data_IF_216867677358
#
_entry.id   IF_216867677358
#
_cell.length_a   1.000
_cell.length_b   1.000
_cell.length_c   1.000
_cell.angle_alpha   90.00
_cell.angle_beta   90.00
_cell.angle_gamma   90.00
#
_symmetry.space_group_name_H-M   'P 1'
#
loop_
_entity.id
_entity.type
_entity.pdbx_description
1 polymer ?
#
# COMPACT_ATOMS: atom_id res chain seq x y z
N UNK A 1 -13.04 12.83 -14.48
CA UNK A 1 -12.62 11.45 -13.79
C UNK A 1 -10.89 11.62 -13.97
N UNK A 2 -10.59 10.67 -13.27
CA UNK A 2 -8.88 10.37 -13.34
C UNK A 2 -8.64 8.90 -12.93
N UNK A 3 -7.77 8.15 -13.94
CA UNK A 3 -7.69 6.96 -13.57
C UNK A 3 -6.41 6.74 -12.56
N UNK A 4 -6.15 6.10 -11.73
CA UNK A 4 -5.05 5.67 -11.18
C UNK A 4 -4.51 3.71 -11.50
N UNK A 5 -3.14 3.64 -11.82
CA UNK A 5 -3.18 2.27 -11.51
C UNK A 5 -2.02 1.62 -10.54
N UNK A 6 -2.04 0.73 -9.06
CA UNK A 6 -1.01 0.67 -8.70
C UNK A 6 -0.49 -0.81 -8.98
N UNK A 7 0.36 -0.88 -9.16
CA UNK A 7 1.04 -2.26 -10.04
C UNK A 7 1.85 -2.86 -8.63
N UNK A 8 1.50 -4.66 -8.21
CA UNK A 8 1.83 -5.09 -7.34
C UNK A 8 3.24 -5.29 -7.78
N UNK A 9 4.18 -5.38 -8.94
CA UNK A 9 5.28 -5.12 -9.22
C UNK A 9 6.19 -3.93 -8.35
N UNK A 10 5.66 -2.91 -8.36
CA UNK A 10 6.37 -1.92 -7.53
C UNK A 10 5.96 -1.90 -6.13
N UNK A 11 4.54 -2.41 -5.83
CA UNK A 11 4.45 -2.69 -4.15
C UNK A 11 5.69 -3.97 -3.81
N UNK A 12 5.31 -4.69 -3.95
CA UNK A 12 6.64 -5.97 -3.67
C UNK A 12 7.74 -5.99 -3.98
N UNK A 13 8.45 -5.09 -5.09
CA UNK A 13 9.61 -4.76 -4.77
C UNK A 13 10.29 -4.38 -3.91
N UNK A 14 9.87 -3.48 -2.83
CA UNK A 14 9.28 -2.29 -2.29
C UNK A 14 9.42 -3.26 -0.44
N UNK A 15 8.37 -4.33 -0.50
CA UNK A 15 8.41 -4.93 0.15
C UNK A 15 9.77 -5.93 0.25
N UNK A 16 10.41 -6.04 -0.71
CA UNK A 16 11.32 -7.22 -0.61
C UNK A 16 12.28 -6.28 -0.28
N UNK A 17 12.44 -4.99 -0.59
CA UNK A 17 13.05 -3.96 -0.34
C UNK A 17 13.40 -3.63 1.49
N UNK A 18 12.57 -3.44 1.93
CA UNK A 18 12.21 -3.24 2.84
C UNK A 18 12.56 -4.41 4.19
N UNK A 19 12.47 -5.29 3.59
CA UNK A 19 12.10 -6.24 4.36
C UNK A 19 13.65 -7.04 4.26
N UNK A 20 14.34 -6.46 3.81
CA UNK A 20 15.76 -7.01 3.31
C UNK A 20 16.51 -5.98 4.56
N UNK A 21 16.17 -4.94 4.65
CA UNK A 21 16.67 -3.65 4.97
C UNK A 21 16.38 -4.26 6.54
N UNK A 22 15.32 -4.40 7.12
CA UNK A 22 14.91 -4.67 8.34
C UNK A 22 15.78 -5.59 8.70
N UNK A 23 15.76 -7.31 8.21
CA UNK A 23 16.47 -7.85 8.45
C UNK A 23 17.91 -7.94 8.58
N UNK A 24 18.53 -6.70 7.88
CA UNK A 24 20.00 -6.90 7.80
C UNK A 24 20.38 -5.96 9.51
N UNK A 25 19.07 -4.69 9.63
CA UNK A 25 19.72 -3.83 11.01
C UNK A 25 19.58 -4.86 12.25
N UNK A 26 18.44 -5.59 12.17
CA UNK A 26 17.46 -6.04 13.45
C UNK A 26 18.55 -7.69 13.48
N UNK A 27 19.45 -8.11 12.57
CA UNK A 27 20.24 -9.21 12.90
C UNK A 27 19.26 -10.60 12.51
N UNK A 28 18.74 -10.45 11.46
CA UNK A 28 17.15 -11.42 11.54
C UNK A 28 17.35 -11.59 9.66
N UNK A 29 17.90 -11.17 8.59
CA UNK A 29 17.78 -11.60 7.69
C UNK A 29 17.41 -12.56 7.21
N UNK A 30 17.81 -13.59 7.44
CA UNK A 30 16.94 -14.58 6.97
C UNK A 30 15.65 -15.36 7.33
N UNK A 31 15.25 -14.87 8.64
CA UNK A 31 13.89 -14.74 8.84
C UNK A 31 12.92 -14.09 8.55
N UNK A 32 13.55 -12.55 7.86
CA UNK A 32 12.34 -11.68 7.67
C UNK A 32 12.46 -11.21 5.92
N UNK A 33 13.15 -11.75 5.49
CA UNK A 33 13.12 -11.40 3.69
C UNK A 33 11.97 -12.06 3.15
N UNK A 34 11.38 -11.57 2.42
CA UNK A 34 10.45 -11.54 1.72
C UNK A 34 11.24 -11.96 0.09
N UNK A 35 11.46 -12.78 -0.66
CA UNK A 35 11.29 -13.35 -1.61
C UNK A 35 10.53 -13.68 -2.86
N UNK A 36 10.63 -13.93 -4.06
CA UNK A 36 9.59 -14.42 -5.20
C UNK A 36 8.70 -15.54 -5.08
N UNK A 37 9.23 -16.43 -3.97
CA UNK A 37 8.46 -17.30 -3.88
C UNK A 37 7.52 -17.46 -2.73
N UNK A 38 7.63 -16.17 -1.98
CA UNK A 38 6.02 -15.27 -1.31
C UNK A 38 4.77 -14.69 -2.46
N UNK A 39 5.34 -14.75 -3.34
CA UNK A 39 4.61 -13.92 -4.38
C UNK A 39 3.09 -14.21 -4.43
N UNK A 40 2.37 -15.58 -4.45
CA UNK A 40 0.94 -15.79 -4.40
C UNK A 40 -0.12 -14.85 -2.86
N UNK A 41 0.94 -15.40 -1.67
CA UNK A 41 0.56 -14.77 -0.70
C UNK A 41 0.94 -13.21 -0.79
N UNK A 42 1.96 -12.97 -1.44
CA UNK A 42 1.82 -11.51 -1.37
C UNK A 42 0.72 -10.69 -2.19
N UNK A 43 0.56 -11.53 -3.19
CA UNK A 43 -0.36 -10.70 -4.29
C UNK A 43 -1.99 -10.99 -3.57
N UNK A 44 -2.12 -11.73 -2.50
CA UNK A 44 -3.58 -11.63 -1.82
C UNK A 44 -3.91 -10.36 -0.63
N UNK A 45 -2.10 -9.90 0.07
CA UNK A 45 -2.46 -8.89 0.85
C UNK A 45 -1.95 -8.06 -0.53
N UNK A 46 -1.86 -7.86 -1.22
CA UNK A 46 -1.65 -6.66 -2.61
C UNK A 46 -3.32 -6.42 -2.43
N UNK A 47 -4.26 -7.11 -3.03
CA UNK A 47 -5.51 -7.14 -3.27
C UNK A 47 -6.57 -6.60 -1.63
N UNK A 48 -5.78 -7.26 -0.59
CA UNK A 48 -6.64 -6.61 0.93
C UNK A 48 -6.06 -5.26 0.87
N UNK A 49 -5.23 -4.83 0.60
CA UNK A 49 -4.50 -3.64 1.11
C UNK A 49 -5.11 -2.47 -0.25
N UNK A 50 -5.16 -3.12 -1.40
CA UNK A 50 -5.82 -1.91 -2.06
C UNK A 50 -7.61 -2.07 -1.83
N UNK A 51 -8.07 -3.12 -1.25
CA UNK A 51 -9.41 -2.90 -0.38
C UNK A 51 -9.67 -1.81 0.61
N UNK A 52 -8.56 -2.02 1.13
CA UNK A 52 -8.43 -0.89 2.45
C UNK A 52 -8.44 0.56 1.68
N UNK A 53 -7.44 0.88 1.21
CA UNK A 53 -7.38 2.32 -0.13
C UNK A 53 -8.53 2.66 -0.61
N UNK A 54 -9.55 0.96 -1.20
CA UNK A 54 -10.62 1.47 -1.25
C UNK A 54 -11.57 2.40 -0.46
N UNK A 55 -11.26 1.81 0.73
CA UNK A 55 -12.48 2.18 1.77
C UNK A 55 -12.43 3.55 1.94
N UNK A 56 -10.62 4.06 1.92
CA UNK A 56 -10.31 5.34 2.04
C UNK A 56 -10.77 5.95 1.63
N UNK A 57 -10.92 5.72 0.21
CA UNK A 57 -11.14 6.63 -1.01
C UNK A 57 -12.62 7.05 -1.94
N UNK A 58 -13.73 6.16 -0.84
CA UNK A 58 -14.54 5.43 -1.31
C UNK A 58 -15.43 6.69 -1.83
N UNK A 59 -15.62 8.27 -1.20
CA UNK A 59 -16.55 8.74 -1.34
C UNK A 59 -16.20 9.75 -3.23
N UNK A 60 -14.62 9.31 -3.31
CA UNK A 60 -14.34 10.08 -4.39
C UNK A 60 -14.22 8.73 -5.53
N UNK A 61 -14.49 7.57 -4.93
CA UNK A 61 -14.01 6.51 -6.20
C UNK A 61 -15.89 6.46 -7.10
N UNK A 62 -15.23 6.38 -8.51
CA UNK A 62 -16.41 6.54 -9.59
C UNK A 62 -16.96 5.41 -10.11
N UNK A 63 -15.95 4.03 -9.24
CA UNK A 63 -16.18 2.08 -9.35
C UNK A 63 -14.97 2.00 -8.43
N UNK A 64 -15.55 0.82 -7.92
CA UNK A 64 -14.77 0.09 -6.65
C UNK A 64 -13.74 -0.31 -7.89
N UNK A 65 -12.40 -0.44 -6.35
CA UNK A 65 -11.18 -0.42 -6.87
C UNK A 65 -11.33 -2.08 -7.80
N UNK A 66 -10.82 -2.23 -8.77
CA UNK A 66 -10.59 -3.39 -9.45
C UNK A 66 -9.36 -4.01 -9.54
N UNK A 67 -8.79 -5.17 -8.70
CA UNK A 67 -7.62 -5.51 -8.83
C UNK A 67 -7.49 -6.99 -9.52
N UNK A 68 -6.29 -7.08 -10.75
CA UNK A 68 -6.46 -8.14 -11.30
C UNK A 68 -5.27 -9.24 -10.71
N UNK A 69 -5.27 -10.28 -10.67
CA UNK A 69 -4.49 -11.11 -10.46
C UNK A 69 -3.09 -11.93 -11.66
N UNK A 70 -4.18 -11.29 -12.70
CA UNK A 70 -3.56 -11.70 -14.08
C UNK A 70 -2.38 -10.68 -14.20
N UNK A 71 -2.66 -9.10 -14.05
CA UNK A 71 -1.47 -8.65 -14.57
C UNK A 71 -1.27 -8.08 -13.42
N UNK A 72 -2.04 -8.02 -12.10
CA UNK A 72 -1.15 -7.58 -10.87
C UNK A 72 -1.33 -6.16 -10.66
N UNK A 73 -1.96 -5.64 -11.36
CA UNK A 73 -2.60 -4.16 -11.49
C UNK A 73 -4.04 -3.74 -10.59
N UNK A 74 -3.72 -2.99 -9.86
CA UNK A 74 -5.04 -2.17 -9.19
C UNK A 74 -5.63 -1.11 -9.64
N UNK A 75 -6.26 -0.93 -10.63
CA UNK A 75 -7.11 0.63 -10.63
C UNK A 75 -8.20 0.96 -10.20
N UNK A 76 -8.04 2.24 -10.06
CA UNK A 76 -9.35 2.82 -9.34
C UNK A 76 -9.52 4.58 -10.10
N UNK A 77 -10.79 4.23 -10.36
CA UNK A 77 -11.03 6.02 -10.87
C UNK A 77 -11.36 7.21 -10.27
N UNK A 78 -11.25 7.68 -10.29
CA UNK A 78 -11.50 9.00 -8.96
C UNK A 78 -11.83 10.33 -9.45
N UNK A 79 -13.03 10.53 -8.86
CA UNK A 79 -14.15 11.46 -8.89
C UNK A 79 -13.31 12.98 -8.85
N UNK A 80 -11.77 13.18 -9.14
CA UNK A 80 -11.46 14.69 -8.49
C UNK A 80 -11.13 15.63 -9.44
N UNK A 81 -11.35 16.84 -9.46
CA UNK A 81 -10.91 17.74 -9.97
C UNK A 81 -9.26 18.41 -9.59
N UNK A 82 -8.31 17.99 -8.58
CA UNK A 82 -7.80 18.41 -8.25
C UNK A 82 -6.40 17.79 -8.77
N UNK A 83 -4.91 18.28 -8.64
CA UNK A 83 -3.86 18.20 -9.00
C UNK A 83 -2.82 17.36 -8.54
N UNK A 84 -3.32 16.75 -7.30
CA UNK A 84 -2.74 15.83 -6.58
C UNK A 84 -2.89 13.98 -6.62
N UNK A 85 -3.39 13.96 -8.12
CA UNK A 85 -3.47 12.75 -8.61
C UNK A 85 -1.83 11.93 -8.03
N UNK A 86 -0.98 12.22 -8.94
CA UNK A 86 0.88 11.34 -8.03
C UNK A 86 0.45 11.48 -7.06
N UNK A 87 0.49 12.37 -6.22
CA UNK A 87 0.57 11.86 -4.10
C UNK A 87 -0.11 11.39 -4.04
N UNK A 88 -2.08 11.10 -4.46
CA UNK A 88 -2.45 10.02 -4.07
C UNK A 88 -1.52 8.37 -4.65
N UNK A 89 -1.21 8.95 -5.71
CA UNK A 89 -0.95 7.17 -5.60
C UNK A 89 0.39 7.23 -4.99
N UNK A 90 0.86 7.84 -5.15
CA UNK A 90 2.44 7.48 -4.40
C UNK A 90 2.06 7.02 -3.18
N UNK A 91 1.35 7.75 -2.17
CA UNK A 91 0.69 7.32 -1.02
C UNK A 91 -0.02 5.88 -0.82
N UNK A 92 -0.99 6.07 -2.10
CA UNK A 92 -1.49 4.46 -1.52
C UNK A 92 -0.67 3.18 -1.94
N UNK A 93 0.62 3.82 -3.04
CA UNK A 93 1.20 3.02 -2.78
C UNK A 93 2.39 2.25 -1.83
N UNK A 94 2.87 3.02 -0.99
CA UNK A 94 3.52 3.36 0.34
C UNK A 94 2.30 2.22 1.37
N UNK A 95 1.07 3.17 1.26
CA UNK A 95 0.09 2.46 2.19
C UNK A 95 -0.02 0.94 2.02
N UNK A 96 0.13 0.50 0.85
CA UNK A 96 0.05 -0.78 0.14
C UNK A 96 1.48 -1.88 0.82
N UNK A 97 2.49 -1.29 0.19
CA UNK A 97 3.91 -1.68 0.90
C UNK A 97 4.20 -1.74 2.25
N UNK A 98 3.62 -0.74 3.45
CA UNK A 98 3.18 -1.01 4.83
C UNK A 98 2.39 -2.01 5.49
N UNK A 99 1.08 -2.09 4.50
CA UNK A 99 0.22 -3.14 4.93
C UNK A 99 0.59 -4.59 4.88
N UNK A 100 1.47 -4.77 3.56
CA UNK A 100 1.91 -5.72 3.32
C UNK A 100 3.16 -6.01 4.21
N UNK A 101 3.76 -5.41 4.78
CA UNK A 101 5.47 -5.57 5.11
C UNK A 101 4.81 -6.09 6.83
N UNK A 102 3.89 -5.32 6.87
CA UNK A 102 2.89 -5.39 8.46
C UNK A 102 2.47 -7.00 8.42
N UNK A 103 1.83 -7.53 7.77
CA UNK A 103 1.33 -8.74 7.54
C UNK A 103 2.56 -9.73 7.53
N UNK A 104 3.43 -9.61 7.03
CA UNK A 104 4.77 -10.49 6.73
C UNK A 104 5.19 -10.38 7.89
N UNK A 105 5.96 -9.41 8.60
CA UNK A 105 6.41 -9.55 9.90
C UNK A 105 5.42 -9.90 10.84
N UNK A 106 4.05 -10.02 10.96
CA UNK A 106 3.52 -10.34 11.91
C UNK A 106 3.88 -12.35 12.17
N UNK A 107 4.07 -12.68 10.65
CA UNK A 107 4.04 -14.25 11.04
C UNK A 107 6.33 -14.37 10.62
N UNK A 108 7.13 -13.26 10.36
CA UNK A 108 7.97 -13.57 10.77
C UNK A 108 9.08 -13.16 11.81
N UNK A 109 8.44 -12.00 12.08
CA UNK A 109 9.33 -11.45 13.53
C UNK A 109 8.11 -10.57 14.19
N UNK A 110 7.05 -10.85 14.96
CA UNK A 110 6.22 -9.79 15.22
C UNK A 110 6.57 -8.96 15.77
N UNK A 111 7.86 -9.10 16.79
CA UNK A 111 8.39 -8.29 17.71
C UNK A 111 8.92 -6.79 16.72
N UNK A 112 8.88 -7.11 15.38
CA UNK A 112 8.93 -5.53 14.48
C UNK A 112 7.71 -4.98 13.72
N UNK A 113 6.96 -6.01 13.91
CA UNK A 113 5.70 -5.48 13.44
C UNK A 113 5.67 -3.85 13.78
N UNK A 114 5.58 -3.19 15.05
CA UNK A 114 4.61 -2.20 15.21
C UNK A 114 5.24 -0.80 14.66
N UNK A 115 6.77 -0.82 13.99
CA UNK A 115 7.29 0.29 13.20
C UNK A 115 6.17 0.51 11.88
N UNK A 116 6.18 -0.99 11.05
CA UNK A 116 4.92 -1.25 10.32
C UNK A 116 3.52 -0.35 10.49
N UNK A 117 3.32 -0.89 11.17
CA UNK A 117 1.53 -0.56 11.80
C UNK A 117 1.76 0.90 12.23
N UNK A 118 2.78 0.97 12.37
CA UNK A 118 2.74 2.89 12.86
C UNK A 118 2.94 3.72 11.34
N UNK A 119 3.19 3.30 10.48
CA UNK A 119 3.80 3.76 9.11
C UNK A 119 2.86 3.44 8.36
N UNK A 120 2.29 2.37 8.44
CA UNK A 120 0.58 2.43 7.70
C UNK A 120 -0.45 2.98 8.20
N UNK A 121 -0.30 3.38 9.59
CA UNK A 121 -1.72 4.17 10.25
C UNK A 121 -1.46 5.94 9.91
N UNK A 122 -0.12 6.24 9.70
CA UNK A 122 0.19 7.47 8.97
C UNK A 122 -0.19 7.72 7.60
N UNK A 123 0.33 6.79 7.06
CA UNK A 123 -0.11 6.40 5.64
C UNK A 123 -1.66 6.72 5.24
N UNK A 124 -2.14 6.18 5.73
CA UNK A 124 -3.51 6.14 6.16
C UNK A 124 -3.87 7.36 6.05
N UNK A 125 -3.93 8.30 7.28
CA UNK A 125 -3.84 9.36 7.65
C UNK A 125 -3.66 10.49 6.41
N UNK A 126 -2.42 10.33 5.75
CA UNK A 126 -2.52 11.49 4.72
C UNK A 126 -3.00 10.95 3.48
N UNK A 127 -3.32 9.81 3.08
CA UNK A 127 -3.93 9.61 1.90
C UNK A 127 -5.45 10.36 2.13
N UNK A 128 -5.93 10.07 3.24
CA UNK A 128 -7.03 11.13 3.60
C UNK A 128 -7.09 12.29 3.37
N UNK A 129 -5.60 12.67 3.68
CA UNK A 129 -5.74 14.55 3.94
C UNK A 129 -5.77 14.72 2.25
N UNK A 130 -4.57 14.11 1.32
CA UNK A 130 -4.50 13.97 0.39
C UNK A 130 -5.84 13.42 -0.53
N UNK A 131 -6.61 12.99 0.01
CA UNK A 131 -8.05 12.82 -1.06
C UNK A 131 -9.34 13.69 -0.50
N UNK A 132 -9.48 14.32 0.97
CA UNK A 132 -10.53 15.10 1.32
C UNK A 132 -10.24 16.60 1.96
N UNK A 133 -8.96 16.54 1.63
CA UNK A 133 -8.28 18.01 1.99
C UNK A 133 -8.55 19.12 0.90
N UNK A 134 -10.10 19.44 0.85
CA UNK A 134 -10.24 20.89 -0.21
C UNK A 134 -9.36 21.53 0.87
N UNK A 135 -9.58 22.62 -0.42
CA UNK A 135 -8.86 24.11 0.28
C UNK A 135 -10.14 24.78 1.06
N UNK A 136 -9.83 24.60 2.16
CA UNK A 136 -10.45 25.22 3.14
C UNK A 136 -11.49 27.12 2.75
N UNK A 137 -12.50 26.62 2.78
CA UNK A 137 -12.87 28.46 1.98
C UNK A 137 -12.38 29.22 3.15
N UNK A 138 -11.76 30.14 2.56
CA UNK A 138 -10.67 31.11 3.52
C UNK A 138 -12.29 32.69 3.57
#
# INVERSE_FOLDING_TARGET
MKTITVKFDDVFTDVCRSSEYIGAKFDVYDKVRATEYDNEQMMQWFADAMANVGVILDRLLAKKIATSFITGEATMTLNVQNNNMEQIKDCATRLATAHMLALWLEITAPELVQTAKLEEQQLSQQLMRLAYYREMPR
#
